data_IF_308581199959
#
_entry.id   IF_308581199959
#
_cell.length_a   1.000
_cell.length_b   1.000
_cell.length_c   1.000
_cell.angle_alpha   90.00
_cell.angle_beta   90.00
_cell.angle_gamma   90.00
#
_symmetry.space_group_name_H-M   'P 1'
#
loop_
_entity.id
_entity.type
_entity.pdbx_description
1 polymer ?
#
# COMPACT_ATOMS: atom_id res chain seq x y z
N UNK A 1 18.81 -13.37 0.31
CA UNK A 1 18.07 -13.41 1.42
C UNK A 1 18.97 -12.69 2.61
N UNK A 2 18.54 -11.86 3.88
CA UNK A 2 19.22 -10.96 4.63
C UNK A 2 19.10 -11.45 5.79
N UNK A 3 19.35 -11.66 6.64
CA UNK A 3 19.47 -12.18 7.90
C UNK A 3 18.57 -11.04 9.16
N UNK A 4 18.69 -9.54 8.75
CA UNK A 4 17.83 -8.95 9.52
C UNK A 4 16.37 -9.11 9.20
N UNK A 5 16.19 -9.72 7.79
CA UNK A 5 14.70 -9.60 7.65
C UNK A 5 13.98 -10.87 8.37
N UNK A 6 15.16 -12.02 8.63
CA UNK A 6 14.92 -12.89 9.61
C UNK A 6 14.26 -12.71 11.04
N UNK A 7 15.37 -12.10 11.40
CA UNK A 7 15.43 -11.13 12.85
C UNK A 7 13.88 -10.64 13.03
N UNK A 8 13.67 -9.72 12.22
CA UNK A 8 12.31 -8.90 12.27
C UNK A 8 11.17 -9.63 12.14
N UNK A 9 10.97 -10.72 11.17
CA UNK A 9 10.14 -12.01 11.64
C UNK A 9 10.04 -12.62 13.04
N UNK A 10 11.26 -12.97 13.07
CA UNK A 10 10.88 -13.53 14.27
C UNK A 10 10.53 -12.71 15.65
N UNK A 11 10.68 -11.91 15.81
CA UNK A 11 10.22 -10.44 16.30
C UNK A 11 9.21 -10.43 16.59
N UNK A 12 8.27 -10.47 14.93
CA UNK A 12 6.97 -9.85 14.94
C UNK A 12 6.23 -11.09 15.45
N UNK A 13 6.23 -12.30 15.70
CA UNK A 13 5.88 -13.44 16.14
C UNK A 13 5.79 -13.42 17.63
N UNK A 14 6.84 -12.82 17.72
CA UNK A 14 6.84 -13.18 19.62
C UNK A 14 6.61 -11.69 20.31
N UNK A 15 6.60 -10.61 19.76
CA UNK A 15 5.98 -9.46 20.02
C UNK A 15 5.51 -8.70 18.68
N UNK A 16 4.28 -8.91 18.51
CA UNK A 16 3.36 -8.39 17.24
C UNK A 16 3.59 -7.01 17.39
N UNK A 17 3.35 -6.14 16.10
CA UNK A 17 3.18 -4.62 16.53
C UNK A 17 1.63 -4.38 16.07
N UNK A 18 1.36 -3.15 17.60
CA UNK A 18 -0.22 -3.58 17.93
C UNK A 18 -1.39 -3.11 16.44
N UNK A 19 -2.43 -3.91 16.72
CA UNK A 19 -3.53 -4.10 15.88
C UNK A 19 -3.70 -2.69 14.75
N UNK A 20 -3.95 -1.61 15.76
CA UNK A 20 -4.36 -0.91 15.09
C UNK A 20 -3.28 -0.12 14.21
N UNK A 21 -1.82 -0.67 13.73
CA UNK A 21 -1.11 0.06 13.72
C UNK A 21 -1.14 -0.95 12.40
N UNK A 22 -1.43 -2.24 12.48
CA UNK A 22 -1.22 -3.43 11.20
C UNK A 22 -2.63 -2.81 10.43
N UNK A 23 -3.97 -2.34 10.70
CA UNK A 23 -5.12 -2.21 9.89
C UNK A 23 -4.89 -1.38 9.74
N UNK A 24 -4.01 -0.09 10.20
CA UNK A 24 -3.75 1.26 9.26
C UNK A 24 -3.16 1.00 8.13
N UNK A 25 -1.88 0.29 8.13
CA UNK A 25 -0.95 0.34 6.88
C UNK A 25 -2.33 -1.18 6.07
N UNK A 26 -2.42 -2.13 6.45
CA UNK A 26 -3.79 -2.48 5.82
C UNK A 26 -4.89 -1.98 4.92
N UNK A 27 -4.93 -0.92 5.87
CA UNK A 27 -6.06 0.43 4.59
C UNK A 27 -5.81 1.12 4.23
N UNK A 28 -4.17 1.66 4.19
CA UNK A 28 -3.72 2.43 3.09
C UNK A 28 -3.44 1.73 2.03
N UNK A 29 -2.80 0.33 2.53
CA UNK A 29 -2.40 -0.65 1.47
C UNK A 29 -3.65 -0.53 0.04
N UNK A 30 -4.75 -0.80 0.74
CA UNK A 30 -6.02 -1.27 0.56
C UNK A 30 -6.97 0.13 -1.27
N UNK A 31 -6.51 0.86 -0.01
CA UNK A 31 -6.90 2.11 -0.74
C UNK A 31 -5.52 2.73 -2.07
N UNK A 32 -4.48 2.10 -1.71
CA UNK A 32 -3.58 2.61 -2.97
C UNK A 32 -3.97 1.45 -3.83
N UNK A 33 -4.48 0.02 -3.78
CA UNK A 33 -4.49 -0.87 -5.25
C UNK A 33 -5.92 -0.39 -5.12
N UNK A 34 -7.07 0.17 -4.36
CA UNK A 34 -8.61 0.23 -5.23
C UNK A 34 -7.78 1.68 -6.26
N UNK A 35 -7.21 2.56 -6.11
CA UNK A 35 -6.77 3.63 -6.89
C UNK A 35 -6.00 2.88 -8.12
N UNK A 36 -5.14 2.41 -7.81
CA UNK A 36 -4.49 1.78 -8.75
C UNK A 36 -5.08 0.70 -9.80
N UNK A 37 -6.39 -0.02 -9.62
CA UNK A 37 -7.04 -0.76 -9.66
C UNK A 37 -8.32 0.11 -10.99
N UNK A 38 -8.99 1.06 -10.23
CA UNK A 38 -9.92 1.99 -10.84
C UNK A 38 -8.93 2.83 -12.29
N UNK A 39 -7.83 2.99 -11.93
CA UNK A 39 -6.65 3.79 -12.86
C UNK A 39 -6.67 2.62 -14.23
N UNK A 40 -6.22 1.30 -13.81
CA UNK A 40 -5.87 0.01 -14.47
C UNK A 40 -7.35 0.14 -15.54
N UNK A 41 -8.74 -0.41 -14.67
CA UNK A 41 -9.81 -0.49 -15.50
C UNK A 41 -10.11 1.19 -16.46
N UNK A 42 -9.41 1.99 -16.45
CA UNK A 42 -9.86 3.12 -17.25
C UNK A 42 -11.13 3.59 -16.57
N UNK A 43 -11.02 3.73 -15.49
CA UNK A 43 -12.80 4.33 -14.97
C UNK A 43 -12.19 5.56 -14.15
N UNK A 44 -11.50 5.86 -14.26
CA UNK A 44 -10.65 7.41 -13.85
C UNK A 44 -11.46 8.38 -14.20
N UNK A 45 -12.33 9.66 -13.71
CA UNK A 45 -13.09 10.38 -14.44
C UNK A 45 -12.50 11.19 -14.40
N UNK A 46 -12.69 12.05 -16.16
CA UNK A 46 -11.73 13.43 -16.54
C UNK A 46 -11.55 14.18 -15.60
N UNK A 47 -11.99 14.86 -14.57
CA UNK A 47 -11.72 16.03 -13.91
C UNK A 47 -10.58 15.21 -13.13
N UNK A 48 -10.73 13.87 -12.66
CA UNK A 48 -9.10 13.55 -11.13
C UNK A 48 -8.13 13.24 -12.42
N UNK A 49 -8.15 13.33 -13.89
CA UNK A 49 -7.18 12.97 -14.88
C UNK A 49 -6.02 13.57 -15.08
N UNK A 50 -4.47 13.04 -14.83
CA UNK A 50 -3.47 13.89 -14.61
C UNK A 50 -3.54 14.34 -16.59
N UNK A 51 -3.60 15.45 -16.68
CA UNK A 51 -3.18 16.34 -17.65
C UNK A 51 -1.40 16.50 -17.86
N UNK A 52 -1.01 15.58 -18.84
CA UNK A 52 0.62 15.47 -19.00
C UNK A 52 1.01 17.27 -19.41
N UNK A 53 1.39 17.68 -18.78
CA UNK A 53 2.19 19.12 -18.94
C UNK A 53 3.54 18.93 -19.53
N UNK A 54 3.71 17.81 -20.29
CA UNK A 54 4.57 17.63 -20.95
C UNK A 54 4.84 18.42 -22.88
N UNK A 55 5.57 19.24 -23.17
CA UNK A 55 5.91 19.90 -23.82
C UNK A 55 6.12 18.55 -25.35
#
# INVERSE_FOLDING_TARGET
MNIRHLLRMSKWARNPPSERRVKFVFGVLLACLLIAGIEYLGWWPEWARVQSLRP
#
